data_IF_996413278190
#
_entry.id   IF_996413278190
#
_cell.length_a   1.000
_cell.length_b   1.000
_cell.length_c   1.000
_cell.angle_alpha   90.00
_cell.angle_beta   90.00
_cell.angle_gamma   90.00
#
_symmetry.space_group_name_H-M   'P 1'
#
loop_
_entity.id
_entity.type
_entity.pdbx_description
1 polymer ?
#
# COMPACT_ATOMS: atom_id res chain seq x y z
N UNK A 1 -19.76 -1.64 33.17
CA UNK A 1 -18.36 -1.75 33.12
C UNK A 1 -17.55 -2.92 33.36
N UNK A 2 -17.23 -3.43 32.18
CA UNK A 2 -16.03 -4.82 32.22
C UNK A 2 -15.40 -5.06 33.73
N UNK A 3 -15.68 -5.87 34.23
CA UNK A 3 -14.73 -6.07 35.43
C UNK A 3 -13.27 -6.67 35.11
N UNK A 4 -12.71 -6.98 33.59
CA UNK A 4 -11.79 -6.69 32.95
C UNK A 4 -11.06 -5.69 32.36
N UNK A 5 -11.82 -4.68 32.61
CA UNK A 5 -11.28 -3.52 31.67
C UNK A 5 -10.49 -2.22 33.09
N UNK A 6 -9.35 -2.37 33.16
CA UNK A 6 -8.63 -1.23 33.90
C UNK A 6 -8.36 -0.07 33.30
N UNK A 7 -8.29 1.17 34.07
CA UNK A 7 -8.21 2.44 33.32
C UNK A 7 -6.54 2.36 33.44
N UNK A 8 -5.72 2.36 32.50
CA UNK A 8 -4.64 2.59 32.92
C UNK A 8 -4.10 4.14 32.59
N UNK A 9 -3.09 4.65 33.01
CA UNK A 9 -2.53 5.90 33.55
C UNK A 9 -1.73 5.90 31.39
N UNK A 10 -1.99 7.45 31.20
CA UNK A 10 -1.43 7.33 29.94
C UNK A 10 0.50 7.66 30.72
N UNK A 11 1.03 6.39 30.02
CA UNK A 11 2.71 6.54 30.10
C UNK A 11 3.50 7.95 30.42
N UNK A 12 4.15 8.11 31.25
CA UNK A 12 4.96 9.36 31.00
C UNK A 12 6.34 9.08 29.97
N UNK A 13 5.67 9.56 28.94
CA UNK A 13 6.54 9.53 27.77
C UNK A 13 8.19 10.76 27.94
N UNK A 14 8.97 9.96 27.64
CA UNK A 14 10.31 10.13 28.07
C UNK A 14 10.45 10.91 26.32
N UNK A 15 10.09 12.06 25.92
CA UNK A 15 10.47 12.30 24.83
C UNK A 15 12.07 12.70 24.47
N UNK A 16 12.86 11.88 25.16
CA UNK A 16 14.40 11.86 24.86
C UNK A 16 14.82 10.37 23.95
N UNK A 17 14.28 11.70 22.74
CA UNK A 17 15.64 10.78 21.67
C UNK A 17 14.78 9.49 20.39
N UNK A 18 13.68 10.28 20.05
CA UNK A 18 13.19 9.85 18.41
C UNK A 18 13.36 10.86 17.56
N UNK A 19 14.71 11.11 17.61
CA UNK A 19 15.44 12.06 16.29
C UNK A 19 14.71 11.35 14.72
N UNK A 20 14.08 10.71 14.62
CA UNK A 20 13.58 10.02 13.28
C UNK A 20 12.05 10.56 13.34
N UNK A 21 12.02 11.98 12.38
CA UNK A 21 10.79 12.45 12.73
C UNK A 21 10.31 11.55 11.20
N UNK A 22 9.44 10.42 11.31
CA UNK A 22 8.84 9.90 10.47
C UNK A 22 7.40 10.65 10.74
N UNK A 23 7.26 10.56 9.12
CA UNK A 23 6.13 11.19 8.30
C UNK A 23 5.34 9.93 7.31
N UNK A 24 4.22 10.35 7.56
CA UNK A 24 3.17 9.82 6.52
C UNK A 24 2.73 10.83 5.37
N UNK A 25 2.83 10.92 4.15
CA UNK A 25 2.03 11.67 3.02
C UNK A 25 0.75 10.89 2.56
N UNK A 26 -0.04 10.93 2.36
CA UNK A 26 -1.48 10.69 1.64
C UNK A 26 -1.31 11.35 0.35
N UNK A 27 -0.96 10.55 -0.74
CA UNK A 27 -1.29 10.70 -2.49
C UNK A 27 -2.68 10.38 -2.81
N UNK A 28 -3.65 11.54 -3.30
CA UNK A 28 -4.59 11.64 -3.94
C UNK A 28 -4.44 11.66 -5.38
N UNK A 29 -5.01 10.34 -5.65
CA UNK A 29 -5.29 10.23 -7.41
C UNK A 29 -6.86 9.56 -7.86
N UNK A 30 -7.00 10.77 -8.30
CA UNK A 30 -8.63 10.75 -9.45
C UNK A 30 -8.19 9.73 -10.75
N UNK A 31 -7.11 9.44 -11.05
CA UNK A 31 -6.52 8.84 -12.21
C UNK A 31 -7.77 7.03 -12.49
N UNK A 32 -8.14 6.91 -13.13
CA UNK A 32 -8.68 5.28 -13.11
C UNK A 32 -8.06 4.14 -14.04
N UNK A 33 -7.31 3.57 -14.05
CA UNK A 33 -6.51 3.19 -14.98
C UNK A 33 -7.30 2.42 -15.80
N UNK A 34 -6.80 2.01 -17.50
CA UNK A 34 -7.67 1.59 -18.25
C UNK A 34 -7.02 -0.07 -18.48
N UNK A 35 -5.38 -0.38 -18.17
CA UNK A 35 -4.89 -1.28 -18.70
C UNK A 35 -4.04 -2.02 -17.12
N UNK A 36 -3.42 -2.65 -16.96
CA UNK A 36 -2.71 -3.06 -15.72
C UNK A 36 -1.60 -4.36 -16.56
N UNK A 37 -0.16 -3.18 -16.04
CA UNK A 37 1.04 -3.82 -16.23
C UNK A 37 1.68 -5.35 -15.92
N UNK A 38 2.57 -5.89 -15.89
CA UNK A 38 2.82 -7.37 -15.42
C UNK A 38 3.23 -6.77 -13.99
N UNK A 39 3.91 -5.77 -13.28
CA UNK A 39 4.48 -5.48 -12.17
C UNK A 39 2.48 -5.19 -11.59
N UNK A 40 2.13 -3.92 -12.03
CA UNK A 40 0.82 -3.77 -11.19
C UNK A 40 -0.01 -5.22 -11.05
N UNK A 41 0.00 -6.23 -12.02
CA UNK A 41 -0.81 -7.15 -11.82
C UNK A 41 -0.13 -8.35 -10.82
N UNK A 42 1.27 -8.27 -10.51
CA UNK A 42 2.13 -9.07 -9.05
C UNK A 42 1.31 -8.52 -8.18
N UNK A 43 1.19 -7.21 -7.89
CA UNK A 43 0.69 -6.71 -6.40
C UNK A 43 -0.59 -6.60 -6.03
N UNK A 44 -1.51 -6.51 -7.18
CA UNK A 44 -3.31 -6.54 -7.63
C UNK A 44 -3.38 -7.80 -7.14
N UNK A 45 -2.88 -8.74 -7.44
CA UNK A 45 -3.14 -10.17 -7.55
C UNK A 45 -3.29 -11.17 -5.92
N UNK A 46 -2.64 -9.93 -5.13
CA UNK A 46 -2.35 -10.90 -3.74
C UNK A 46 -3.84 -10.11 -3.28
N UNK A 47 -4.47 -8.84 -3.40
CA UNK A 47 -5.71 -8.43 -3.08
C UNK A 47 -6.91 -9.23 -3.69
N UNK A 48 -6.97 -9.61 -4.75
CA UNK A 48 -7.70 -10.61 -5.75
C UNK A 48 -7.87 -12.28 -5.27
N UNK A 49 -7.14 -12.87 -4.85
CA UNK A 49 -6.79 -14.12 -4.30
C UNK A 49 -7.07 -13.98 -2.80
N UNK A 50 -6.65 -13.24 -2.11
CA UNK A 50 -7.26 -13.18 -0.46
C UNK A 50 -8.77 -12.79 -0.07
N UNK A 51 -9.43 -12.29 -1.34
CA UNK A 51 -10.55 -11.30 -1.16
C UNK A 51 -10.63 -10.36 -0.17
N UNK A 52 -10.12 -9.68 0.22
CA UNK A 52 -10.23 -8.59 0.93
C UNK A 52 -8.98 -7.90 0.40
N UNK A 53 -9.07 -6.00 0.95
CA UNK A 53 -8.41 -5.15 0.69
C UNK A 53 -7.28 -4.75 1.50
N UNK A 54 -6.30 -6.19 1.25
CA UNK A 54 -4.94 -5.97 2.51
C UNK A 54 -3.80 -4.84 2.23
N UNK A 55 -3.54 -4.21 3.14
CA UNK A 55 -2.42 -3.45 2.56
C UNK A 55 -1.47 -4.02 2.28
N UNK A 56 -0.31 -3.41 1.64
CA UNK A 56 0.93 -3.84 1.17
C UNK A 56 2.20 -2.67 1.34
N UNK A 57 3.22 -2.87 1.84
CA UNK A 57 4.10 -1.81 2.45
C UNK A 57 5.10 -2.14 0.75
N UNK A 58 5.38 -1.47 0.50
CA UNK A 58 6.41 -1.71 -0.96
C UNK A 58 7.87 -0.81 -0.52
N UNK A 59 8.84 -1.21 0.02
CA UNK A 59 10.36 -0.66 -0.02
C UNK A 59 10.37 0.53 -1.14
N UNK A 60 11.34 1.24 -0.95
CA UNK A 60 11.65 2.56 -1.85
C UNK A 60 12.93 2.49 -1.71
N UNK A 61 13.74 1.41 -2.67
CA UNK A 61 15.44 1.35 -1.61
C UNK A 61 16.14 2.45 -3.08
N UNK A 62 15.98 2.97 -3.96
CA UNK A 62 16.08 3.85 -5.17
C UNK A 62 14.97 4.34 -5.85
N UNK A 63 15.70 5.72 -6.77
CA UNK A 63 14.74 6.42 -7.86
C UNK A 63 14.03 5.32 -8.59
N UNK A 64 14.92 4.22 -9.47
CA UNK A 64 14.10 3.23 -10.02
C UNK A 64 12.47 2.56 -9.80
N UNK A 65 13.21 2.08 -8.44
CA UNK A 65 11.93 1.52 -7.43
C UNK A 65 11.04 2.66 -7.44
N UNK A 66 10.89 3.55 -6.95
CA UNK A 66 9.86 4.57 -6.66
C UNK A 66 9.26 5.02 -8.15
N UNK A 67 10.00 5.14 -8.85
CA UNK A 67 9.42 5.29 -10.57
C UNK A 67 8.03 4.31 -11.10
N UNK A 68 9.00 2.77 -10.92
CA UNK A 68 8.14 1.74 -10.83
C UNK A 68 6.97 2.26 -10.36
N UNK A 69 7.05 1.80 -9.04
CA UNK A 69 5.88 1.68 -8.05
C UNK A 69 4.98 2.85 -8.34
N UNK A 70 5.21 3.94 -8.79
CA UNK A 70 4.64 5.20 -9.19
C UNK A 70 4.10 5.56 -9.91
N UNK A 71 4.70 4.65 -10.86
CA UNK A 71 4.14 4.14 -12.37
C UNK A 71 3.17 3.12 -12.67
N UNK A 72 3.44 2.37 -11.99
CA UNK A 72 2.80 0.73 -12.41
C UNK A 72 2.16 0.32 -11.29
N UNK A 73 2.41 0.85 -10.33
CA UNK A 73 1.37 0.63 -8.94
C UNK A 73 0.51 1.08 -8.58
N UNK A 74 0.91 2.52 -7.76
CA UNK A 74 -0.46 3.36 -6.75
C UNK A 74 -1.07 3.49 -7.92
N UNK A 75 -1.18 3.62 -9.42
CA UNK A 75 -2.55 4.40 -10.05
C UNK A 75 -3.63 3.25 -9.74
N UNK A 76 -3.35 1.86 -9.38
CA UNK A 76 -4.47 1.19 -9.29
C UNK A 76 -4.70 0.78 -7.93
N UNK A 77 -4.35 1.67 -6.70
CA UNK A 77 -5.04 1.72 -5.90
C UNK A 77 -5.92 2.71 -5.58
N UNK A 78 -6.75 2.89 -4.39
CA UNK A 78 -7.49 3.94 -3.63
C UNK A 78 -7.01 4.64 -2.46
N UNK A 79 -6.15 3.68 -1.35
CA UNK A 79 -5.24 4.48 -0.89
C UNK A 79 -3.74 4.49 -0.79
N UNK A 80 -3.39 5.45 -1.47
CA UNK A 80 -1.89 5.16 -1.27
C UNK A 80 -1.27 6.76 -0.46
N UNK A 81 0.26 5.94 0.54
CA UNK A 81 0.54 7.05 1.49
C UNK A 81 2.30 6.51 1.45
N UNK A 82 2.80 7.74 1.34
CA UNK A 82 4.18 7.70 1.43
C UNK A 82 4.98 7.75 2.71
N UNK A 83 5.34 6.53 3.56
CA UNK A 83 6.28 7.20 4.92
C UNK A 83 7.76 7.33 4.48
N UNK A 84 8.07 8.39 5.08
CA UNK A 84 9.51 9.07 5.54
C UNK A 84 9.96 9.18 6.70
N UNK A 85 11.49 8.70 6.62
CA UNK A 85 12.08 8.47 7.87
C UNK A 85 13.51 9.45 8.02
N UNK A 86 13.43 10.62 8.62
CA UNK A 86 14.33 11.36 8.40
C UNK A 86 14.66 12.13 7.11
N UNK A 87 13.72 12.22 6.68
CA UNK A 87 13.07 13.13 5.60
C UNK A 87 13.51 12.01 3.99
N UNK A 88 13.77 11.02 4.21
CA UNK A 88 13.81 9.71 3.54
C UNK A 88 12.69 9.42 2.82
N UNK A 89 12.21 8.82 1.56
CA UNK A 89 11.03 8.12 1.25
C UNK A 89 11.31 6.99 1.74
N UNK A 90 11.19 6.01 2.81
CA UNK A 90 11.24 4.33 3.06
C UNK A 90 10.48 3.45 1.77
N UNK A 91 9.19 3.97 1.67
CA UNK A 91 8.41 2.72 1.16
C UNK A 91 6.70 3.85 0.75
N UNK A 92 5.78 2.91 -0.36
CA UNK A 92 5.08 3.68 -0.35
C UNK A 92 4.04 2.60 0.06
N UNK A 93 3.07 2.57 0.80
CA UNK A 93 1.78 1.96 1.31
C UNK A 93 0.76 2.05 0.26
N UNK A 94 0.02 0.74 0.13
CA UNK A 94 -1.27 0.78 -0.84
C UNK A 94 -1.99 0.04 -0.46
N UNK A 95 -3.40 0.46 -0.53
CA UNK A 95 -4.43 -0.34 -0.13
C UNK A 95 -5.71 0.23 -0.82
N UNK A 96 -7.01 -1.07 -1.05
CA UNK A 96 -7.46 -0.96 -1.75
C UNK A 96 -7.64 -1.10 -3.49
N UNK A 97 -7.79 -1.96 -3.94
CA UNK A 97 -7.52 -1.73 -5.46
C UNK A 97 -8.63 -1.40 -5.79
N UNK A 98 -8.68 -0.04 -6.48
CA UNK A 98 -9.51 0.29 -8.21
C UNK A 98 -10.81 -0.84 -8.30
N UNK A 99 -12.38 -0.63 -8.38
CA UNK A 99 -13.03 -1.59 -9.08
C UNK A 99 -12.26 -1.87 -10.40
N UNK A 100 -12.01 -0.74 -11.11
CA UNK A 100 -11.42 -1.35 -12.58
C UNK A 100 -10.26 -2.01 -12.13
N UNK A 101 -9.16 -2.04 -12.12
CA UNK A 101 -8.01 -2.76 -11.71
C UNK A 101 -8.18 -4.38 -10.77
N UNK A 102 -8.76 -4.08 -10.04
CA UNK A 102 -10.17 -5.84 -9.44
C UNK A 102 -10.07 -6.44 -10.52
N UNK A 103 -11.15 -5.88 -11.92
CA UNK A 103 -11.52 -6.60 -12.95
C UNK A 103 -10.73 -7.14 -13.77
N UNK A 104 -9.53 -6.12 -14.16
CA UNK A 104 -8.25 -6.63 -15.09
C UNK A 104 -7.79 -7.35 -14.47
N UNK A 105 -7.37 -7.65 -13.20
CA UNK A 105 -6.45 -8.18 -12.47
C UNK A 105 -7.20 -10.15 -12.22
N UNK A 106 -8.67 -10.32 -12.34
CA UNK A 106 -9.03 -11.01 -12.41
C UNK A 106 -9.04 -11.72 -13.56
N UNK A 107 -9.28 -11.29 -14.30
CA UNK A 107 -9.41 -11.39 -16.05
C UNK A 107 -7.98 -11.98 -16.30
N UNK A 108 -7.32 -11.31 -16.13
CA UNK A 108 -5.31 -12.08 -16.18
C UNK A 108 -5.02 -13.21 -15.39
N UNK A 109 -5.63 -13.07 -14.11
CA UNK A 109 -5.49 -14.47 -13.04
C UNK A 109 -6.03 -15.58 -13.99
N UNK A 110 -7.33 -15.18 -14.59
CA UNK A 110 -7.64 -16.36 -14.80
C UNK A 110 -7.41 -16.82 -16.09
N UNK A 111 -7.14 -16.00 -17.13
CA UNK A 111 -6.72 -16.53 -18.34
C UNK A 111 -4.70 -17.08 -18.20
N UNK A 112 -4.22 -16.66 -16.90
CA UNK A 112 -3.03 -17.50 -16.96
C UNK A 112 -3.17 -18.80 -16.55
N UNK A 113 -4.10 -19.07 -15.22
CA UNK A 113 -4.46 -20.29 -14.80
C UNK A 113 -4.70 -21.04 -16.01
N UNK A 114 -5.10 -20.98 -17.38
CA UNK A 114 -5.73 -21.87 -18.58
C UNK A 114 -4.27 -22.66 -18.68
N UNK A 115 -3.22 -21.79 -19.25
CA UNK A 115 -2.30 -22.13 -19.63
C UNK A 115 -0.81 -22.90 -19.28
N UNK A 116 -0.95 -23.25 -17.82
CA UNK A 116 -0.43 -24.58 -17.24
C UNK A 116 -0.81 -25.60 -16.99
#
# INVERSE_FOLDING_TARGET
MFEWLEEIEKPHRNESSYDGLFKIKKLESSFEPSDISEVGQLFAAYSVIIGSDAMTQIPTPNENAISLITTEITPHYTDVKESYYNGVLRSINVMGLKPNSKKLSKISLLTGFILL
#
